data_IF_036490423040
#
_entry.id   IF_036490423040
#
_cell.length_a   1.000
_cell.length_b   1.000
_cell.length_c   1.000
_cell.angle_alpha   90.00
_cell.angle_beta   90.00
_cell.angle_gamma   90.00
#
_symmetry.space_group_name_H-M   'P 1'
#
loop_
_entity.id
_entity.type
_entity.pdbx_description
1 polymer ?
#
# COMPACT_ATOMS: atom_id res chain seq x y z
N UNK A 1 -0.27 9.26 -33.67
CA UNK A 1 0.63 8.45 -33.61
C UNK A 1 0.45 8.23 -31.73
N UNK A 2 -0.27 7.38 -31.44
CA UNK A 2 -0.15 7.65 -29.61
C UNK A 2 0.90 7.06 -29.41
N UNK A 3 1.44 8.02 -28.40
CA UNK A 3 3.12 7.91 -27.37
C UNK A 3 2.23 6.37 -26.98
N UNK A 4 3.44 5.19 -26.88
CA UNK A 4 3.08 4.23 -26.05
C UNK A 4 4.01 4.61 -24.98
N UNK A 5 2.78 4.65 -23.91
CA UNK A 5 3.40 4.55 -22.98
C UNK A 5 4.70 4.07 -22.13
N UNK A 6 5.93 4.34 -21.75
CA UNK A 6 7.50 3.83 -21.80
C UNK A 6 6.45 3.06 -20.32
N UNK A 7 6.90 1.43 -20.56
CA UNK A 7 6.60 0.50 -19.92
C UNK A 7 7.74 1.02 -19.06
N UNK A 8 6.90 0.75 -16.79
CA UNK A 8 7.76 1.75 -16.15
C UNK A 8 9.20 0.45 -15.90
N UNK A 9 10.55 1.21 -15.80
CA UNK A 9 11.25 0.36 -15.75
C UNK A 9 11.36 -0.37 -14.67
N UNK A 10 11.21 -1.72 -14.30
CA UNK A 10 11.20 -2.98 -13.28
C UNK A 10 13.35 -3.33 -13.02
N UNK A 11 13.31 -2.86 -11.79
CA UNK A 11 14.89 -3.13 -10.96
C UNK A 11 14.80 -4.50 -9.88
N UNK A 12 15.18 -5.50 -10.30
CA UNK A 12 15.64 -6.55 -9.06
C UNK A 12 16.51 -6.37 -8.20
N UNK A 13 16.44 -6.30 -7.21
CA UNK A 13 17.30 -5.67 -5.74
C UNK A 13 17.53 -6.97 -4.90
N UNK A 14 18.30 -7.59 -5.27
CA UNK A 14 18.67 -8.64 -5.04
C UNK A 14 19.77 -9.00 -4.42
N UNK A 15 20.80 -8.10 -4.23
CA UNK A 15 22.11 -7.71 -3.50
C UNK A 15 22.45 -6.53 -2.93
N UNK A 16 22.82 -6.92 -1.63
CA UNK A 16 23.60 -5.90 -0.82
C UNK A 16 23.75 -4.63 -1.70
N UNK A 17 24.47 -4.69 -2.35
CA UNK A 17 24.78 -3.29 -3.31
C UNK A 17 23.93 -2.74 -3.79
N UNK A 18 22.92 -3.43 -4.33
CA UNK A 18 22.00 -2.87 -5.21
C UNK A 18 20.93 -2.25 -4.18
N UNK A 19 20.86 -3.14 -3.26
CA UNK A 19 20.03 -2.52 -1.88
C UNK A 19 20.40 -1.03 -1.50
N UNK A 20 21.57 -0.52 -1.13
CA UNK A 20 22.07 0.38 -0.19
C UNK A 20 22.51 1.15 -1.41
N UNK A 21 22.27 0.90 -3.09
CA UNK A 21 21.87 1.91 -3.97
C UNK A 21 20.72 2.70 -3.99
N UNK A 22 19.92 1.85 -3.86
CA UNK A 22 18.54 1.99 -3.94
C UNK A 22 18.04 2.85 -2.40
N UNK A 23 18.58 2.77 -1.09
CA UNK A 23 18.90 3.51 0.23
C UNK A 23 18.81 4.51 -0.43
N UNK A 24 20.12 4.92 -0.85
CA UNK A 24 20.36 6.70 -1.31
C UNK A 24 19.96 7.55 -1.76
N UNK A 25 18.73 6.86 -2.71
CA UNK A 25 17.30 7.35 -3.53
C UNK A 25 16.63 7.24 -2.54
N UNK A 26 16.21 6.72 -2.34
CA UNK A 26 14.69 7.33 -1.23
C UNK A 26 14.92 7.98 -0.33
N UNK A 27 16.06 7.89 0.01
CA UNK A 27 15.73 8.79 1.62
C UNK A 27 15.97 10.87 0.84
N UNK A 28 15.97 10.85 -0.15
CA UNK A 28 16.02 12.18 -0.85
C UNK A 28 14.62 12.30 -1.67
N UNK A 29 13.50 11.41 -1.52
CA UNK A 29 12.80 12.17 -2.20
C UNK A 29 11.67 13.23 -1.50
N UNK A 30 11.11 13.70 -2.21
CA UNK A 30 9.88 13.90 -1.97
C UNK A 30 8.48 13.69 -1.31
N UNK A 31 8.37 14.79 0.29
CA UNK A 31 6.92 14.15 0.77
C UNK A 31 5.60 14.34 0.12
N UNK A 32 5.61 15.41 -0.56
CA UNK A 32 4.47 15.87 -1.30
C UNK A 32 4.52 15.82 -2.31
N UNK A 33 3.95 15.40 -3.51
CA UNK A 33 2.54 14.50 -3.26
C UNK A 33 3.54 13.07 -2.83
N UNK A 34 3.14 11.80 -2.34
CA UNK A 34 4.00 10.59 -1.80
C UNK A 34 4.47 9.97 -2.69
N UNK A 35 5.81 9.77 -2.30
CA UNK A 35 6.85 8.87 -3.87
C UNK A 35 7.19 7.96 -3.20
N UNK A 36 6.52 6.90 -2.55
CA UNK A 36 6.46 5.56 -2.23
C UNK A 36 5.27 4.86 -2.53
N UNK A 37 4.91 4.26 -3.68
CA UNK A 37 3.86 3.41 -3.41
C UNK A 37 4.13 1.50 -3.44
N UNK A 38 4.32 0.94 -2.70
CA UNK A 38 4.26 -0.10 -1.79
C UNK A 38 3.26 -1.31 -2.09
N UNK A 39 4.16 -2.66 -1.76
CA UNK A 39 2.74 -3.76 -2.39
C UNK A 39 4.12 -5.36 -1.63
N UNK A 40 3.50 -6.21 -0.46
CA UNK A 40 4.16 -6.84 -0.70
C UNK A 40 3.49 -8.52 -1.10
N UNK A 41 4.58 -9.25 -1.47
CA UNK A 41 4.08 -10.89 -1.89
C UNK A 41 5.02 -11.80 -1.16
N UNK A 42 4.13 -12.76 -1.02
CA UNK A 42 4.97 -13.94 -0.32
C UNK A 42 3.83 -15.03 -0.10
N UNK A 43 4.65 -16.08 0.51
CA UNK A 43 4.10 -17.49 0.97
C UNK A 43 3.03 -16.97 2.34
N UNK A 44 1.80 -16.97 1.56
CA UNK A 44 0.32 -17.36 2.56
C UNK A 44 0.79 -15.37 3.57
N UNK A 45 0.89 -14.55 2.97
CA UNK A 45 1.33 -13.27 3.20
C UNK A 45 0.29 -12.71 4.58
N UNK A 46 1.02 -13.24 5.72
CA UNK A 46 0.16 -12.11 7.00
C UNK A 46 0.92 -12.57 7.84
N UNK A 47 0.48 -13.23 9.15
CA UNK A 47 1.21 -12.79 10.44
C UNK A 47 1.94 -14.32 10.41
N UNK A 48 1.38 -15.24 9.89
CA UNK A 48 2.36 -16.99 9.59
C UNK A 48 2.53 -17.28 8.52
N UNK A 49 2.62 -16.33 7.36
CA UNK A 49 3.01 -16.66 6.15
C UNK A 49 4.81 -16.22 6.23
N UNK A 50 5.23 -15.65 4.81
CA UNK A 50 6.51 -15.24 4.74
C UNK A 50 6.66 -14.07 3.45
N UNK A 51 7.37 -13.23 3.62
CA UNK A 51 7.68 -12.28 2.67
C UNK A 51 8.84 -12.74 1.75
N UNK A 52 8.28 -12.76 0.38
CA UNK A 52 9.38 -12.68 -0.60
C UNK A 52 9.80 -11.91 -1.56
N UNK A 53 8.92 -10.97 -1.84
CA UNK A 53 8.97 -9.88 -2.97
C UNK A 53 9.02 -8.64 -1.68
N UNK A 54 9.26 -7.50 -1.60
CA UNK A 54 8.50 -6.23 -1.23
C UNK A 54 8.72 -5.31 -2.50
N UNK A 55 7.63 -4.65 -3.43
CA UNK A 55 7.57 -3.80 -4.41
C UNK A 55 7.56 -2.54 -4.18
N UNK A 56 8.17 -1.42 -4.83
CA UNK A 56 8.37 -0.03 -4.38
C UNK A 56 8.24 0.57 -5.42
N UNK A 57 7.24 0.81 -6.30
CA UNK A 57 7.09 2.10 -7.02
C UNK A 57 7.27 3.61 -6.33
N UNK A 58 7.85 3.93 -7.37
CA UNK A 58 9.19 5.49 -6.57
C UNK A 58 8.49 6.30 -8.00
N UNK A 59 7.72 7.11 -7.80
CA UNK A 59 7.05 8.41 -8.26
C UNK A 59 7.95 8.96 -9.22
N UNK A 60 8.72 9.89 -8.70
CA UNK A 60 9.69 11.03 -9.67
C UNK A 60 10.16 10.06 -10.41
N UNK A 61 11.11 9.28 -10.36
CA UNK A 61 12.18 8.44 -11.02
C UNK A 61 10.88 7.67 -12.68
N UNK A 62 9.77 7.13 -11.82
CA UNK A 62 8.71 6.26 -12.23
C UNK A 62 9.55 4.28 -12.54
N UNK A 63 10.22 3.97 -11.53
CA UNK A 63 10.61 3.02 -11.16
C UNK A 63 10.39 2.10 -10.72
N UNK A 64 10.01 0.94 -10.77
CA UNK A 64 10.01 -0.07 -9.73
C UNK A 64 10.97 -0.77 -9.47
N UNK A 65 11.28 -1.04 -7.84
CA UNK A 65 12.04 -1.98 -7.20
C UNK A 65 11.42 -2.96 -6.72
N UNK A 66 11.66 -4.56 -7.43
CA UNK A 66 11.27 -5.60 -6.29
C UNK A 66 12.74 -6.00 -5.42
N UNK A 67 12.18 -5.60 -4.60
CA UNK A 67 13.34 -6.33 -2.85
C UNK A 67 13.36 -7.31 -3.40
N UNK A 68 14.22 -8.32 -3.31
CA UNK A 68 13.65 -9.92 -3.25
C UNK A 68 14.12 -10.12 -1.87
N UNK A 69 13.39 -9.79 -0.96
CA UNK A 69 13.75 -10.47 0.63
C UNK A 69 13.87 -11.63 0.97
N UNK A 70 13.60 -12.83 0.05
CA UNK A 70 13.64 -14.37 0.02
C UNK A 70 15.03 -14.45 -0.28
N UNK A 71 15.69 -13.54 -0.89
CA UNK A 71 17.07 -13.79 -1.35
C UNK A 71 18.30 -13.14 0.02
N UNK A 72 17.76 -12.09 0.09
CA UNK A 72 18.35 -10.89 0.81
C UNK A 72 18.02 -11.18 2.24
N UNK A 73 16.48 -11.90 2.49
CA UNK A 73 16.85 -12.63 4.26
C UNK A 73 16.75 -11.51 4.75
N UNK A 74 17.38 -11.44 6.11
CA UNK A 74 17.44 -10.30 7.26
C UNK A 74 18.36 -9.16 6.67
N UNK A 75 19.19 -9.18 5.48
CA UNK A 75 20.15 -8.16 5.50
C UNK A 75 19.02 -7.58 4.59
N UNK A 76 17.80 -7.89 3.91
CA UNK A 76 16.90 -6.64 3.70
C UNK A 76 16.79 -5.70 3.95
N UNK A 77 16.21 -5.73 5.35
CA UNK A 77 16.04 -4.75 6.45
C UNK A 77 16.82 -4.08 7.79
N UNK A 78 18.23 -4.81 7.37
CA UNK A 78 19.60 -4.05 8.05
C UNK A 78 20.56 -3.85 7.57
N UNK A 79 20.80 -4.45 6.19
CA UNK A 79 22.08 -3.42 5.40
C UNK A 79 21.59 -2.22 5.37
N UNK A 80 23.06 -1.23 5.62
CA UNK A 80 22.98 0.27 5.76
C UNK A 80 23.95 0.79 4.36
N UNK A 81 23.14 1.94 4.48
CA UNK A 81 24.14 2.88 3.55
C UNK A 81 24.82 3.86 4.29
N UNK A 82 25.80 4.50 3.97
CA UNK A 82 26.95 5.51 4.48
C UNK A 82 26.40 6.28 5.64
N UNK A 83 24.69 6.21 5.44
CA UNK A 83 24.27 7.47 6.18
C UNK A 83 23.22 6.93 7.29
N UNK A 84 23.61 5.37 7.79
CA UNK A 84 22.90 4.75 8.57
C UNK A 84 21.25 4.49 7.61
N UNK A 85 21.08 5.11 7.01
CA UNK A 85 19.86 4.53 6.46
C UNK A 85 19.90 2.93 6.27
N UNK A 86 18.64 2.31 6.80
CA UNK A 86 17.94 0.84 6.30
C UNK A 86 16.69 0.59 5.52
N UNK A 87 16.28 -0.43 4.97
CA UNK A 87 15.08 -0.12 4.71
C UNK A 87 14.02 0.07 5.52
N UNK A 88 14.39 -0.46 6.69
CA UNK A 88 13.74 -1.03 7.86
C UNK A 88 13.34 0.65 8.33
N UNK A 89 14.33 1.68 8.52
CA UNK A 89 14.29 3.18 8.92
C UNK A 89 13.25 3.58 8.05
N UNK A 90 13.20 3.79 6.92
CA UNK A 90 12.26 4.35 5.98
C UNK A 90 10.68 3.39 6.00
N UNK A 91 10.78 2.49 6.16
CA UNK A 91 9.33 1.76 6.78
C UNK A 91 8.71 2.44 7.76
N UNK A 92 9.54 2.55 9.02
CA UNK A 92 9.26 3.19 10.00
C UNK A 92 9.11 4.45 10.18
N UNK A 93 9.69 5.20 9.07
CA UNK A 93 9.47 6.91 9.17
C UNK A 93 8.16 7.71 9.83
N UNK A 94 8.11 8.37 10.24
CA UNK A 94 6.70 9.12 10.61
C UNK A 94 6.32 9.75 9.65
N UNK A 95 7.47 10.72 9.14
CA UNK A 95 6.93 11.35 8.21
C UNK A 95 7.12 11.37 6.94
N UNK A 96 7.44 10.42 6.77
CA UNK A 96 7.69 9.81 5.06
C UNK A 96 6.38 8.72 4.51
N UNK A 97 5.80 9.25 3.95
CA UNK A 97 4.20 8.39 3.07
C UNK A 97 4.91 7.33 2.93
N UNK A 98 4.24 6.16 2.67
CA UNK A 98 4.25 4.95 2.33
C UNK A 98 2.57 4.28 1.85
N UNK A 99 2.73 4.88 0.75
CA UNK A 99 1.14 4.42 0.05
C UNK A 99 0.82 3.24 -0.15
N UNK A 100 -0.11 2.32 0.43
CA UNK A 100 -0.24 0.73 -0.07
C UNK A 100 -1.65 1.15 -0.54
N UNK A 101 -1.92 -0.13 -1.06
CA UNK A 101 -3.99 -0.34 -1.26
C UNK A 101 -3.98 -1.39 -0.28
N UNK A 102 -4.61 -1.71 1.06
CA UNK A 102 -4.60 -2.60 1.91
C UNK A 102 -3.90 -3.16 3.43
N UNK A 103 -2.95 -2.20 4.10
CA UNK A 103 -1.86 -2.44 4.43
C UNK A 103 -2.13 -3.74 5.54
N UNK A 104 -2.89 -4.39 5.49
CA UNK A 104 -3.75 -5.46 7.09
C UNK A 104 -2.23 -6.13 6.94
N UNK A 105 -2.25 -6.67 5.49
CA UNK A 105 -1.75 -8.19 5.77
C UNK A 105 -0.17 -7.90 5.50
N UNK A 106 0.16 -6.90 5.01
CA UNK A 106 1.51 -6.26 4.35
C UNK A 106 1.98 -5.44 5.95
N UNK A 107 1.04 -5.17 7.05
CA UNK A 107 1.44 -4.69 8.22
C UNK A 107 2.02 -5.91 9.04
N UNK A 108 0.99 -7.32 9.02
CA UNK A 108 1.30 -8.00 10.07
C UNK A 108 2.32 -8.75 9.49
N UNK A 109 2.69 -9.26 8.41
CA UNK A 109 3.82 -9.10 7.54
C UNK A 109 5.74 -8.72 8.38
N UNK A 110 5.55 -7.98 8.20
CA UNK A 110 6.63 -6.92 8.76
C UNK A 110 6.85 -6.64 9.83
N UNK A 111 5.55 -6.56 11.15
CA UNK A 111 5.39 -6.71 12.16
C UNK A 111 5.97 -8.14 12.65
N UNK A 112 5.20 -8.95 12.31
CA UNK A 112 5.56 -10.64 13.40
C UNK A 112 6.65 -11.13 12.61
N UNK A 113 7.18 -10.84 11.09
CA UNK A 113 7.96 -11.52 11.07
C UNK A 113 9.53 -11.05 10.92
N UNK A 114 9.51 -9.39 11.14
CA UNK A 114 10.48 -8.47 10.45
C UNK A 114 10.48 -7.85 11.81
N UNK A 115 10.08 -7.58 12.52
CA UNK A 115 9.85 -6.53 13.59
C UNK A 115 9.76 -5.39 13.32
N UNK A 116 8.99 -4.78 12.43
CA UNK A 116 8.84 -3.73 11.47
C UNK A 116 7.28 -3.57 11.82
N UNK A 117 7.52 -1.71 12.60
CA UNK A 117 6.28 -0.86 13.18
C UNK A 117 6.12 -0.03 11.92
N UNK A 118 5.32 -0.12 10.74
CA UNK A 118 5.41 0.72 9.86
C UNK A 118 4.40 1.52 9.92
N UNK A 119 4.65 2.93 9.56
CA UNK A 119 3.92 4.38 10.09
C UNK A 119 4.03 4.66 8.52
N UNK A 120 3.30 5.83 8.86
CA UNK A 120 2.77 7.42 7.49
C UNK A 120 2.53 6.27 6.73
N UNK A 121 1.11 5.60 7.22
CA UNK A 121 0.82 4.78 5.84
C UNK A 121 -0.30 5.45 5.55
N UNK A 122 -0.31 5.55 4.39
CA UNK A 122 -1.71 5.67 3.26
C UNK A 122 -2.36 4.26 2.82
N UNK A 123 -3.01 3.99 2.58
CA UNK A 123 -4.84 3.30 2.67
C UNK A 123 -5.28 3.52 1.24
N UNK A 124 -4.70 3.59 0.09
CA UNK A 124 -6.03 3.84 -0.87
C UNK A 124 -7.50 3.00 -0.67
N UNK A 125 -7.41 1.97 -0.34
CA UNK A 125 -8.68 1.40 0.21
C UNK A 125 -9.43 1.90 0.90
N UNK A 126 -8.98 2.38 1.66
CA UNK A 126 -10.01 3.81 2.40
C UNK A 126 -10.25 4.75 2.15
N UNK A 127 -9.01 5.33 1.43
CA UNK A 127 -9.24 6.44 0.42
C UNK A 127 -10.74 6.15 -0.16
N UNK A 128 -10.81 5.12 -1.32
CA UNK A 128 -12.34 4.67 -2.05
C UNK A 128 -12.93 4.72 -0.99
N UNK A 129 -13.08 3.95 -0.27
CA UNK A 129 -14.36 3.97 0.54
C UNK A 129 -14.48 4.74 1.29
N UNK A 130 -13.92 5.80 1.89
CA UNK A 130 -14.27 7.11 2.21
C UNK A 130 -14.72 8.13 1.66
N UNK A 131 -14.78 8.30 -0.36
CA UNK A 131 -14.59 8.86 -1.03
C UNK A 131 -15.97 8.65 -1.97
N UNK A 132 -16.54 7.40 -2.06
CA UNK A 132 -17.33 6.81 -2.80
C UNK A 132 -18.53 7.14 -2.20
N UNK A 133 -19.70 7.33 -3.06
CA UNK A 133 -20.74 7.47 -3.24
C UNK A 133 -22.31 7.04 -2.79
N UNK A 134 -21.98 5.47 -3.18
CA UNK A 134 -22.76 4.44 -2.10
C UNK A 134 -22.18 4.00 -0.93
N UNK A 135 -22.62 2.96 -1.01
CA UNK A 135 -22.94 2.24 0.54
C UNK A 135 -21.37 1.53 0.95
N UNK A 136 -21.11 1.88 2.40
CA UNK A 136 -19.99 1.76 2.69
C UNK A 136 -19.69 0.62 3.48
N UNK A 137 -20.52 -0.48 3.37
CA UNK A 137 -20.53 -1.98 4.26
C UNK A 137 -19.58 -2.80 4.17
N UNK A 138 -18.67 -2.36 2.85
CA UNK A 138 -17.76 -3.83 2.09
C UNK A 138 -16.23 -2.65 1.40
N UNK A 139 -15.50 -3.28 1.21
CA UNK A 139 -14.54 -2.90 1.01
C UNK A 139 -14.23 -3.01 -0.84
N UNK A 140 -13.47 -2.11 -1.55
CA UNK A 140 -13.56 -2.70 -2.95
C UNK A 140 -11.74 -3.09 -2.87
N UNK A 141 -11.85 -4.22 -3.67
CA UNK A 141 -11.06 -5.00 -4.04
C UNK A 141 -9.88 -4.04 -5.39
N UNK A 142 -8.34 -3.81 -5.23
CA UNK A 142 -7.46 -3.38 -6.25
C UNK A 142 -8.00 -3.29 -7.59
N UNK A 143 -8.20 -4.77 -8.56
CA UNK A 143 -8.41 -4.95 -9.54
C UNK A 143 -10.55 -4.24 -9.90
N UNK A 144 -11.12 -3.96 -8.70
CA UNK A 144 -12.60 -3.26 -9.30
C UNK A 144 -11.81 -1.80 -8.89
N UNK A 145 -10.91 -1.59 -8.48
CA UNK A 145 -10.64 0.38 -8.34
C UNK A 145 -10.22 0.55 -9.48
N UNK A 146 -9.15 -0.25 -10.29
CA UNK A 146 -8.49 0.23 -11.58
C UNK A 146 -9.60 0.41 -12.55
N UNK A 147 -10.28 -1.34 -12.24
CA UNK A 147 -11.21 -0.89 -13.47
C UNK A 147 -12.70 -0.06 -13.86
N UNK A 148 -13.20 1.17 -12.61
CA UNK A 148 -13.86 1.82 -12.06
C UNK A 148 -13.34 3.53 -12.22
N UNK A 149 -12.21 3.17 -12.16
CA UNK A 149 -11.57 4.59 -11.71
C UNK A 149 -10.19 4.90 -11.99
N UNK A 150 -9.32 3.73 -12.67
CA UNK A 150 -8.30 4.19 -12.84
C UNK A 150 -7.95 4.74 -14.53
N UNK A 151 -7.05 6.31 -14.26
CA UNK A 151 -7.42 6.85 -16.02
C UNK A 151 -6.50 5.99 -16.72
N UNK A 152 -7.06 5.00 -17.47
CA UNK A 152 -6.56 4.12 -18.23
C UNK A 152 -7.04 3.83 -19.17
N UNK A 153 -6.82 3.28 -20.32
CA UNK A 153 -8.14 3.00 -21.34
C UNK A 153 -8.55 1.58 -21.19
N UNK A 154 -9.58 1.13 -21.94
CA UNK A 154 -9.90 -0.15 -21.75
C UNK A 154 -8.89 -1.18 -21.98
N UNK A 155 -8.09 -0.86 -23.41
CA UNK A 155 -7.21 -1.99 -23.22
C UNK A 155 -6.13 -2.46 -22.23
N UNK A 156 -5.79 -0.91 -21.91
CA UNK A 156 -4.57 -1.20 -20.88
C UNK A 156 -5.65 -2.30 -19.67
N UNK A 157 -6.80 -2.07 -19.16
CA UNK A 157 -7.52 -2.49 -18.19
C UNK A 157 -7.39 -3.88 -18.52
N UNK A 158 -7.65 -4.34 -19.27
CA UNK A 158 -8.22 -5.72 -20.08
C UNK A 158 -6.83 -6.52 -19.81
N UNK A 159 -5.80 -6.23 -20.13
CA UNK A 159 -3.79 -5.85 -20.36
C UNK A 159 -3.54 -6.44 -18.56
N UNK A 160 -4.21 -5.70 -18.16
CA UNK A 160 -3.85 -5.96 -16.60
C UNK A 160 -4.25 -6.81 -16.03
N UNK A 161 -6.12 -7.07 -16.08
CA UNK A 161 -6.57 -8.06 -15.39
C UNK A 161 -5.91 -9.16 -16.12
N UNK A 162 -5.59 -9.66 -17.52
CA UNK A 162 -5.39 -10.99 -18.27
C UNK A 162 -3.95 -11.20 -17.47
N UNK A 163 -2.96 -10.09 -16.87
CA UNK A 163 -1.72 -10.71 -16.19
C UNK A 163 -2.35 -11.53 -15.00
N UNK A 164 -2.81 -10.55 -13.96
CA UNK A 164 -3.60 -10.84 -13.27
C UNK A 164 -4.46 -12.15 -12.52
N UNK A 165 -5.22 -12.96 -13.68
CA UNK A 165 -5.38 -13.94 -13.75
C UNK A 165 -4.56 -14.94 -14.01
N UNK A 166 -3.68 -14.54 -15.18
CA UNK A 166 -2.59 -15.63 -15.77
C UNK A 166 -1.84 -15.77 -14.03
N UNK A 167 -0.88 -14.82 -13.74
CA UNK A 167 -0.58 -15.19 -12.63
C UNK A 167 -0.75 -15.30 -11.43
N UNK A 168 -2.18 -15.45 -11.45
CA UNK A 168 -2.88 -15.61 -9.80
C UNK A 168 -3.20 -17.31 -10.28
N UNK A 169 -3.31 -17.81 -11.40
CA UNK A 169 -3.03 -19.69 -11.74
C UNK A 169 -1.88 -20.98 -11.32
N UNK A 170 -0.66 -19.15 -10.79
CA UNK A 170 0.44 -19.66 -10.49
C UNK A 170 0.33 -19.60 -9.25
N UNK A 171 -0.39 -19.37 -8.16
CA UNK A 171 -0.15 -18.92 -6.84
C UNK A 171 -0.86 -19.43 -6.24
N UNK A 172 -2.36 -19.47 -6.89
CA UNK A 172 -3.54 -19.93 -5.98
C UNK A 172 -3.97 -20.98 -6.38
N UNK A 173 -4.01 -21.78 -4.71
CA UNK A 173 -3.47 -23.46 -4.78
C UNK A 173 -4.97 -23.90 -5.77
N UNK A 174 -6.35 -23.27 -4.99
CA UNK A 174 -7.80 -23.07 -5.57
C UNK A 174 -7.68 -23.39 -7.28
N UNK A 175 -6.44 -22.52 -7.86
CA UNK A 175 -6.31 -22.94 -9.44
C UNK A 175 -5.25 -23.74 -9.58
N UNK A 176 -4.64 -25.17 -8.48
CA UNK A 176 -3.57 -25.61 -9.00
C UNK A 176 -2.57 -24.65 -8.62
N UNK A 177 -1.90 -23.47 -7.96
CA UNK A 177 -0.74 -23.32 -8.12
C UNK A 177 0.00 -23.34 -6.78
N UNK A 178 0.97 -22.77 -5.98
CA UNK A 178 1.21 -22.36 -5.10
C UNK A 178 2.09 -21.40 -4.62
N UNK A 179 1.47 -20.48 -3.55
CA UNK A 179 2.30 -19.54 -3.13
C UNK A 179 4.09 -19.72 -3.58
N UNK A 180 4.16 -20.49 -3.50
CA UNK A 180 5.91 -20.96 -3.10
C UNK A 180 6.42 -20.48 -4.85
N UNK A 181 5.72 -20.14 -5.64
CA UNK A 181 6.33 -19.60 -6.92
C UNK A 181 6.82 -18.55 -6.42
N UNK A 182 6.60 -17.34 -5.38
CA UNK A 182 7.08 -16.13 -5.14
C UNK A 182 8.52 -16.22 -4.66
N UNK A 183 8.91 -18.14 -4.11
CA UNK A 183 9.95 -18.12 -3.87
C UNK A 183 10.79 -18.39 -4.94
N UNK A 184 10.26 -18.73 -6.13
CA UNK A 184 10.82 -19.42 -7.11
C UNK A 184 12.39 -18.44 -7.52
N UNK A 185 13.79 -18.93 -8.24
CA UNK A 185 14.77 -18.15 -8.41
C UNK A 185 15.64 -18.40 -9.37
N UNK A 186 15.94 -17.72 -10.46
CA UNK A 186 15.68 -16.09 -9.91
C UNK A 186 14.32 -16.11 -10.50
N UNK A 187 13.57 -14.93 -10.34
CA UNK A 187 12.14 -14.46 -10.21
C UNK A 187 11.53 -14.51 -11.65
N UNK A 188 10.72 -15.16 -11.68
CA UNK A 188 9.98 -15.37 -12.98
C UNK A 188 9.62 -14.43 -13.54
N UNK A 189 9.50 -14.03 -14.69
CA UNK A 189 9.38 -12.87 -15.43
C UNK A 189 7.87 -12.38 -14.77
N UNK A 190 6.72 -12.70 -15.12
CA UNK A 190 5.77 -13.15 -15.53
C UNK A 190 5.47 -12.72 -13.55
N UNK A 191 5.95 -13.29 -12.69
CA UNK A 191 5.97 -12.93 -11.39
C UNK A 191 6.25 -11.48 -11.19
N UNK A 192 7.58 -11.07 -11.86
CA UNK A 192 7.97 -9.66 -11.59
C UNK A 192 6.71 -8.40 -12.23
N UNK A 193 6.53 -9.00 -13.60
CA UNK A 193 5.66 -8.05 -14.31
C UNK A 193 4.09 -7.71 -13.46
N UNK A 194 4.12 -8.92 -12.93
CA UNK A 194 2.69 -8.70 -11.88
C UNK A 194 3.07 -8.04 -10.92
N UNK A 195 3.88 -8.17 -10.26
CA UNK A 195 4.52 -7.50 -8.93
C UNK A 195 4.53 -5.66 -9.21
N UNK A 196 5.30 -5.71 -9.93
CA UNK A 196 5.02 -4.28 -10.50
C UNK A 196 3.84 -3.62 -10.76
N UNK A 197 3.27 -4.50 -11.61
CA UNK A 197 1.73 -3.98 -12.06
C UNK A 197 0.76 -3.62 -10.73
N UNK A 198 1.17 -4.05 -9.61
CA UNK A 198 0.10 -4.41 -8.68
C UNK A 198 0.10 -2.89 -7.54
N UNK A 199 1.47 -2.30 -8.15
CA UNK A 199 1.87 -0.69 -7.46
C UNK A 199 1.64 0.16 -8.53
N UNK A 200 2.42 -0.28 -9.95
CA UNK A 200 2.51 0.87 -10.84
C UNK A 200 1.16 2.07 -11.00
N UNK A 201 -0.24 1.46 -11.04
CA UNK A 201 -1.26 2.23 -10.93
C UNK A 201 -2.02 2.81 -9.53
N UNK A 202 -1.34 2.55 -8.51
CA UNK A 202 -1.60 3.02 -7.30
C UNK A 202 -1.38 4.54 -7.21
N UNK A 203 -0.25 5.60 -8.17
CA UNK A 203 -0.55 6.56 -7.97
C UNK A 203 -1.37 7.41 -8.85
N UNK A 204 -1.81 6.78 -9.80
CA UNK A 204 -3.16 6.92 -10.46
C UNK A 204 -4.50 7.00 -9.42
N UNK A 205 -4.24 5.88 -9.33
CA UNK A 205 -5.54 6.19 -7.91
C UNK A 205 -5.70 7.00 -6.91
N UNK A 206 -4.22 6.93 -6.62
CA UNK A 206 -3.85 8.45 -5.29
C UNK A 206 -4.21 9.80 -6.01
N UNK A 207 -4.14 9.71 -7.25
CA UNK A 207 -4.37 11.21 -7.80
C UNK A 207 -6.08 11.80 -7.97
N UNK A 208 -6.90 10.43 -8.19
CA UNK A 208 -8.34 10.65 -8.11
C UNK A 208 -8.87 10.34 -6.74
N UNK A 209 -8.26 10.05 -6.01
CA UNK A 209 -9.17 9.80 -4.23
C UNK A 209 -8.41 10.90 -3.76
N UNK A 210 -7.39 11.40 -3.49
CA UNK A 210 -6.74 12.27 -3.10
C UNK A 210 -7.43 13.65 -2.83
N UNK A 211 -7.54 14.24 -4.20
CA UNK A 211 -8.21 15.83 -3.83
C UNK A 211 -10.19 16.06 -3.69
N UNK A 212 -10.73 14.55 -3.49
CA UNK A 212 -12.19 14.01 -3.24
C UNK A 212 -11.57 14.34 -1.38
N UNK A 213 -10.67 13.78 -1.16
CA UNK A 213 -10.39 13.85 0.36
C UNK A 213 -10.00 15.44 0.85
N UNK A 214 -9.19 15.80 0.15
CA UNK A 214 -9.41 17.89 0.60
C UNK A 214 -10.52 18.06 0.81
N UNK A 215 -11.40 17.62 -0.09
CA UNK A 215 -12.59 18.41 0.08
C UNK A 215 -13.44 17.67 1.07
N UNK A 216 -12.60 17.27 1.98
CA UNK A 216 -13.76 16.45 3.21
C UNK A 216 -12.97 16.48 3.82
N UNK A 217 -12.97 17.76 4.95
CA UNK A 217 -12.53 17.50 6.54
C UNK A 217 -12.65 16.12 6.99
N UNK A 218 -14.56 15.94 7.42
CA UNK A 218 -14.60 14.74 8.22
C UNK A 218 -14.13 13.70 7.46
N UNK A 219 -14.16 12.94 6.54
CA UNK A 219 -13.69 12.01 5.92
C UNK A 219 -11.79 11.59 6.22
N UNK A 220 -11.31 12.51 5.96
CA UNK A 220 -9.53 12.85 6.48
C UNK A 220 -9.34 12.69 7.96
N UNK A 221 -10.43 13.04 8.75
CA UNK A 221 -10.41 13.12 10.68
C UNK A 221 -11.05 11.72 10.54
N UNK A 222 -11.54 10.75 9.59
CA UNK A 222 -11.99 8.75 9.87
C UNK A 222 -10.80 8.39 9.62
N UNK A 223 -10.29 8.99 8.78
CA UNK A 223 -8.96 7.65 7.44
C UNK A 223 -7.66 7.65 8.43
N UNK A 224 -7.65 8.47 9.24
CA UNK A 224 -6.27 8.28 10.37
C UNK A 224 -6.34 7.38 11.09
N UNK A 225 -7.43 7.89 12.08
CA UNK A 225 -7.43 6.42 13.22
C UNK A 225 -8.09 5.06 12.81
N UNK A 226 -8.59 4.77 11.37
CA UNK A 226 -8.95 3.80 10.83
C UNK A 226 -7.99 2.92 10.13
N UNK A 227 -6.90 3.65 9.77
CA UNK A 227 -5.73 2.86 9.33
C UNK A 227 -5.21 2.66 10.40
N UNK A 228 -4.46 3.65 11.15
CA UNK A 228 -3.95 3.70 12.82
C UNK A 228 -4.62 1.68 13.51
N UNK A 229 -5.74 1.52 13.54
CA UNK A 229 -6.28 0.78 14.23
C UNK A 229 -6.28 -0.27 13.19
N UNK A 230 -6.05 -0.36 11.58
CA UNK A 230 -5.86 -1.58 10.56
C UNK A 230 -4.35 -2.10 10.87
N UNK A 231 -3.36 -0.98 11.13
CA UNK A 231 -2.53 -1.36 11.72
C UNK A 231 -1.63 -2.45 12.93
N UNK A 232 -2.80 -1.58 13.82
CA UNK A 232 -2.55 -2.40 15.06
C UNK A 232 -3.40 -3.34 15.84
N UNK A 233 -4.25 -3.72 14.57
CA UNK A 233 -5.46 -4.93 14.96
C UNK A 233 -4.46 -5.96 13.95
N UNK A 234 -3.23 -5.94 13.26
CA UNK A 234 -2.69 -6.60 12.20
C UNK A 234 -1.50 -7.24 12.76
N UNK A 235 -1.30 -6.53 13.81
CA UNK A 235 0.22 -6.33 14.93
C UNK A 235 -0.37 -7.61 16.31
N UNK A 236 -1.73 -7.70 16.03
CA UNK A 236 -1.74 -8.61 17.63
C UNK A 236 -1.75 -10.08 17.01
N UNK A 237 -1.84 -10.75 18.04
CA UNK A 237 -1.30 -12.63 18.42
C UNK A 237 -2.47 -13.38 17.45
N UNK A 238 -3.57 -13.03 17.74
CA UNK A 238 -4.60 -13.90 16.83
C UNK A 238 -5.00 -13.15 15.74
N UNK A 239 -4.47 -11.92 15.21
CA UNK A 239 -4.64 -11.44 14.07
C UNK A 239 -4.78 -12.97 12.86
N UNK A 240 -6.06 -12.74 12.14
CA UNK A 240 -6.05 -13.78 11.09
C UNK A 240 -6.65 -12.66 9.86
N UNK A 241 -5.65 -12.70 8.86
CA UNK A 241 -6.22 -11.42 7.78
C UNK A 241 -6.67 -12.27 6.67
N UNK A 242 -6.75 -13.43 6.93
CA UNK A 242 -8.07 -14.47 5.46
C UNK A 242 -9.36 -14.45 5.80
N UNK A 243 -9.21 -14.36 7.36
CA UNK A 243 -11.15 -14.38 7.36
C UNK A 243 -12.00 -13.35 7.00
N UNK A 244 -13.55 -14.43 6.28
CA UNK A 244 -14.96 -13.35 6.01
C UNK A 244 -14.93 -12.44 6.41
N UNK A 245 -14.61 -11.81 7.77
CA UNK A 245 -14.84 -10.48 8.38
C UNK A 245 -13.83 -9.07 7.77
N UNK A 246 -12.80 -9.36 7.01
CA UNK A 246 -11.87 -8.72 6.16
C UNK A 246 -12.40 -8.02 5.10
N UNK A 247 -13.55 -8.28 4.37
CA UNK A 247 -14.28 -7.51 3.62
C UNK A 247 -15.03 -6.41 4.08
N UNK A 248 -15.35 -6.25 5.09
CA UNK A 248 -16.22 -5.12 5.43
C UNK A 248 -15.74 -4.12 5.78
N UNK A 249 -16.09 -2.67 5.76
CA UNK A 249 -15.91 -1.37 5.92
C UNK A 249 -15.79 -1.10 7.28
N UNK A 250 -14.41 -0.24 8.25
CA UNK A 250 -14.30 0.42 9.36
C UNK A 250 -15.20 1.12 9.31
N UNK A 251 -15.78 1.92 8.30
CA UNK A 251 -16.72 2.65 8.78
C UNK A 251 -18.09 1.97 9.35
N UNK A 252 -18.00 1.95 10.85
CA UNK A 252 -19.52 1.81 11.42
C UNK A 252 -20.82 2.86 11.24
N UNK A 253 -21.30 3.20 12.56
CA UNK A 253 -22.49 3.79 12.10
C UNK A 253 -22.11 5.19 12.60
N UNK A 254 -22.29 5.74 10.45
CA UNK A 254 -21.86 6.93 10.15
C UNK A 254 -22.52 7.93 10.23
N UNK A 255 -23.38 7.95 10.70
CA UNK A 255 -24.45 9.38 11.23
C UNK A 255 -23.97 9.59 12.43
N UNK A 256 -23.88 8.91 13.54
CA UNK A 256 -23.47 9.07 14.75
C UNK A 256 -22.24 9.83 14.77
N UNK A 257 -21.43 9.12 13.58
CA UNK A 257 -19.85 9.82 13.85
C UNK A 257 -19.67 11.07 13.03
N UNK A 258 -20.52 11.34 12.51
CA UNK A 258 -20.82 12.61 11.62
C UNK A 258 -21.51 13.79 12.31
N UNK A 259 -22.95 13.43 13.28
CA UNK A 259 -23.04 14.05 14.19
C UNK A 259 -22.11 14.67 15.23
N UNK A 260 -21.62 13.18 16.07
CA UNK A 260 -20.19 13.91 17.05
C UNK A 260 -19.27 14.27 16.82
N UNK A 261 -18.75 14.49 15.66
CA UNK A 261 -17.57 15.71 14.50
C UNK A 261 -18.17 17.03 14.50
N UNK A 262 -19.80 16.86 13.91
CA UNK A 262 -20.33 17.83 14.26
C UNK A 262 -20.23 18.84 15.35
N UNK A 263 -20.93 18.16 16.15
CA UNK A 263 -20.51 18.71 17.92
C UNK A 263 -19.12 18.70 18.20
N UNK A 264 -18.30 18.37 18.02
CA UNK A 264 -16.52 18.42 18.01
C UNK A 264 -16.34 19.99 17.44
N UNK A 265 -16.85 19.91 16.47
CA UNK A 265 -16.11 20.94 15.49
C UNK A 265 -16.97 22.08 16.06
N UNK A 266 -17.90 22.30 16.57
CA UNK A 266 -18.86 23.43 17.14
C UNK A 266 -18.09 23.80 18.64
N UNK A 267 -18.17 22.72 19.47
CA UNK A 267 -17.32 23.20 20.34
C UNK A 267 -15.51 24.01 20.21
N UNK A 268 -15.21 23.32 19.53
CA UNK A 268 -13.70 24.60 19.26
C UNK A 268 -14.09 25.61 18.47
N UNK A 269 -14.51 25.62 17.53
CA UNK A 269 -15.21 27.12 17.42
C UNK A 269 -15.37 28.11 18.13
N UNK A 270 -16.60 27.39 19.54
CA UNK A 270 -16.72 27.68 20.55
C UNK A 270 -15.87 28.97 21.90
N UNK A 271 -14.67 27.75 21.52
CA UNK A 271 -13.41 27.96 22.45
C UNK A 271 -12.24 28.33 21.28
N UNK A 272 -12.71 29.33 20.58
CA UNK A 272 -11.79 29.80 19.07
C UNK A 272 -10.50 28.99 19.11
N UNK A 273 -10.80 27.84 19.27
CA UNK A 273 -9.73 26.58 18.91
C UNK A 273 -9.56 26.09 17.64
N UNK A 274 -8.50 26.32 17.08
CA UNK A 274 -8.14 25.44 16.01
C UNK A 274 -8.90 24.08 15.40
N UNK A 275 -9.54 23.28 15.39
CA UNK A 275 -10.34 22.05 14.99
C UNK A 275 -9.76 21.11 14.76
N UNK A 276 -9.07 21.51 13.27
CA UNK A 276 -8.02 20.31 12.37
C UNK A 276 -7.00 21.22 12.08
N UNK A 277 -5.37 20.33 12.10
CA UNK A 277 -4.49 20.52 12.07
C UNK A 277 -4.35 20.56 10.22
N UNK A 278 -4.37 21.70 9.67
CA UNK A 278 -4.12 21.50 8.07
C UNK A 278 -2.56 21.17 8.12
N UNK A 279 -1.56 21.22 8.83
CA UNK A 279 -0.48 20.70 8.67
C UNK A 279 -0.47 18.96 8.52
N UNK A 280 -1.46 18.25 8.73
CA UNK A 280 -0.94 16.82 9.24
C UNK A 280 -2.26 16.05 8.04
N UNK A 281 -1.21 16.25 6.26
CA UNK A 281 -2.07 15.60 5.36
C UNK A 281 -2.34 13.89 5.82
N UNK A 282 -3.34 13.61 5.32
CA UNK A 282 -4.13 12.06 5.18
C UNK A 282 -2.58 11.06 4.87
#
# INVERSE_FOLDING_TARGET
MANKATKNEVLIVDTIPLLISLLEGLSKLPLKPPSLYIDLEGVHLGRLGSVSILSIYVLPTKVTYLIDIHTLGHNAFTAQNENGDTLKFILEHPTMPKVFFDIRNDSAALFHQHQINIDCVKDIQLMELATRTYGKDYLSGLGKCIETTAPISENEKIEWRYLKDRVRRLYDPAQGGSYEVFNERPMRPEVAEYCAQDVALLPALWNVYEPKLRGSSFWRSQLRPAIKERIQQSQKKDYDGHHKGMARGPFGDMEHKLEQWNEDVLDAAMKGEPFLDESVDV
#
